data_IF_419069566109
#
_entry.id   IF_419069566109
#
_cell.length_a   1.000
_cell.length_b   1.000
_cell.length_c   1.000
_cell.angle_alpha   90.00
_cell.angle_beta   90.00
_cell.angle_gamma   90.00
#
_symmetry.space_group_name_H-M   'P 1'
#
loop_
_entity.id
_entity.type
_entity.pdbx_description
1 polymer ?
#
# COMPACT_ATOMS: atom_id res chain seq x y z
N UNK A 1 -7.50 -12.73 -11.47
CA UNK A 1 -7.96 -13.60 -10.09
C UNK A 1 -7.55 -13.60 -8.99
N UNK A 2 -5.99 -13.41 -8.93
CA UNK A 2 -5.30 -14.34 -7.91
C UNK A 2 -5.61 -12.84 -6.43
N UNK A 3 -6.23 -11.70 -7.18
CA UNK A 3 -6.15 -10.89 -6.02
C UNK A 3 -7.68 -10.23 -5.77
N UNK A 4 -8.74 -11.25 -6.34
CA UNK A 4 -10.29 -11.01 -6.10
C UNK A 4 -10.72 -11.34 -4.66
N UNK A 5 -11.67 -10.48 -4.08
CA UNK A 5 -12.02 -10.40 -2.55
C UNK A 5 -10.94 -10.62 -1.59
N UNK A 6 -9.51 -10.84 -1.77
CA UNK A 6 -8.05 -10.02 -0.61
C UNK A 6 -8.03 -9.07 -0.04
N UNK A 7 -7.41 -9.47 1.22
CA UNK A 7 -7.49 -8.06 1.87
C UNK A 7 -5.68 -8.00 1.74
N UNK A 8 -4.91 -7.24 1.63
CA UNK A 8 -4.15 -6.85 1.16
C UNK A 8 -3.23 -5.69 1.82
N UNK A 9 -1.96 -5.88 2.86
CA UNK A 9 -1.23 -4.94 2.94
C UNK A 9 -0.19 -4.88 2.00
N UNK A 10 0.09 -3.76 2.05
CA UNK A 10 1.04 -3.41 1.06
C UNK A 10 2.37 -2.79 2.36
N UNK A 11 3.64 -3.67 2.12
CA UNK A 11 4.91 -2.60 3.09
C UNK A 11 5.77 -2.33 2.34
N UNK A 12 6.14 -0.96 2.93
CA UNK A 12 7.35 -0.10 2.02
C UNK A 12 8.26 0.34 2.96
N UNK A 13 9.50 0.56 2.51
CA UNK A 13 10.65 1.09 3.90
C UNK A 13 10.23 2.60 4.07
N UNK A 14 9.69 3.31 3.25
CA UNK A 14 9.26 4.90 3.70
C UNK A 14 8.53 5.16 3.12
N UNK A 15 7.22 5.73 3.52
CA UNK A 15 6.43 6.54 2.92
C UNK A 15 6.98 8.38 2.95
N UNK A 16 6.66 8.72 2.04
CA UNK A 16 7.17 9.79 1.67
C UNK A 16 5.83 10.87 1.68
N UNK A 17 5.46 10.76 0.50
CA UNK A 17 4.10 11.68 -0.23
C UNK A 17 2.93 10.37 -0.14
N UNK A 18 3.17 9.09 -0.35
CA UNK A 18 2.29 7.82 -0.22
C UNK A 18 2.04 7.93 -1.83
N UNK A 19 2.54 8.31 -2.90
CA UNK A 19 1.94 8.26 -4.26
C UNK A 19 2.30 7.24 -4.72
N UNK A 20 3.40 6.43 -4.19
CA UNK A 20 3.92 4.91 -4.85
C UNK A 20 2.71 3.99 -4.15
N UNK A 21 2.24 4.06 -3.01
CA UNK A 21 1.46 3.00 -2.38
C UNK A 21 0.25 3.37 -3.11
N UNK A 22 -0.24 4.67 -3.13
CA UNK A 22 -1.61 4.69 -3.77
C UNK A 22 -2.03 4.28 -5.29
N UNK A 23 -0.73 4.17 -6.17
CA UNK A 23 -0.84 3.99 -7.81
C UNK A 23 -0.62 2.11 -7.33
N UNK A 24 0.34 1.86 -6.37
CA UNK A 24 -0.18 -0.04 -6.30
C UNK A 24 -1.30 -0.15 -5.65
N UNK A 25 -1.80 0.29 -4.72
CA UNK A 25 -3.23 0.25 -4.41
C UNK A 25 -4.65 0.33 -5.59
N UNK A 26 -4.36 1.35 -6.61
CA UNK A 26 -5.64 1.64 -7.46
C UNK A 26 -5.23 0.25 -8.49
N UNK A 27 -4.25 -0.30 -8.88
CA UNK A 27 -3.98 -1.36 -9.37
C UNK A 27 -4.54 -3.01 -9.01
N UNK A 28 -4.38 -3.57 -7.42
CA UNK A 28 -4.60 -4.08 -7.07
C UNK A 28 -6.37 -4.35 -6.40
N UNK A 29 -6.87 -3.09 -6.71
CA UNK A 29 -8.24 -2.90 -6.13
C UNK A 29 -9.05 -3.40 -7.72
N UNK A 30 -8.30 -2.97 -8.90
CA UNK A 30 -8.86 -2.39 -10.11
C UNK A 30 -8.51 -4.52 -10.60
N UNK A 31 -7.67 -4.99 -9.73
CA UNK A 31 -7.42 -6.80 -10.26
C UNK A 31 -8.34 -7.28 -9.27
N UNK A 32 -9.69 -6.79 -8.68
CA UNK A 32 -10.25 -7.79 -7.60
C UNK A 32 -10.17 -7.10 -5.94
N UNK A 33 -9.34 -6.73 -5.11
CA UNK A 33 -8.82 -6.96 -4.45
C UNK A 33 -9.86 -5.95 -3.25
N UNK A 34 -10.28 -6.48 -1.95
CA UNK A 34 -11.47 -5.96 -1.04
C UNK A 34 -10.89 -4.82 -0.55
N UNK A 35 -9.96 -4.90 0.02
CA UNK A 35 -9.38 -3.70 0.70
C UNK A 35 -8.06 -4.07 0.92
N UNK A 36 -7.44 -2.38 0.47
CA UNK A 36 -5.44 -2.76 0.76
C UNK A 36 -5.33 -1.56 1.86
N UNK A 37 -4.06 -1.91 2.64
CA UNK A 37 -3.53 -1.51 3.49
C UNK A 37 -2.07 -0.91 3.31
N UNK A 38 -2.16 0.35 3.58
CA UNK A 38 -0.48 0.66 3.19
C UNK A 38 0.45 0.94 5.22
N UNK A 39 1.18 0.52 5.06
CA UNK A 39 2.33 0.14 5.90
C UNK A 39 3.49 0.37 5.65
N UNK A 40 4.33 1.17 6.68
CA UNK A 40 5.59 2.28 6.20
C UNK A 40 6.31 2.33 7.46
N UNK A 41 8.04 2.02 7.76
CA UNK A 41 8.48 2.10 8.53
C UNK A 41 8.80 4.06 8.26
N UNK A 42 8.65 4.57 9.54
CA UNK A 42 9.02 6.14 9.04
C UNK A 42 9.67 6.32 10.08
N UNK A 43 10.48 7.38 9.69
CA UNK A 43 11.70 7.92 10.90
C UNK A 43 12.07 9.41 10.09
N UNK A 44 11.75 10.34 10.56
CA UNK A 44 12.29 11.51 10.91
C UNK A 44 12.85 12.44 12.01
N UNK A 45 13.22 11.39 12.86
CA UNK A 45 13.71 11.90 14.33
C UNK A 45 14.85 13.12 13.70
N UNK A 46 14.97 14.80 14.05
CA UNK A 46 16.10 15.34 14.62
C UNK A 46 16.26 15.35 15.47
N UNK A 47 17.70 14.20 16.55
CA UNK A 47 17.74 14.20 17.65
C UNK A 47 18.63 15.97 17.64
#
# INVERSE_FOLDING_TARGET
>A
MEFKGKEILLIDDIITTGTTLEECSKSLIESGAKRIYGLALTSSMKL
#
